data_IF_470444181679
#
_entry.id   IF_470444181679
#
_cell.length_a   1.000
_cell.length_b   1.000
_cell.length_c   1.000
_cell.angle_alpha   90.00
_cell.angle_beta   90.00
_cell.angle_gamma   90.00
#
_symmetry.space_group_name_H-M   'P 1'
#
loop_
_entity.id
_entity.type
_entity.pdbx_description
1 polymer ?
#
# COMPACT_ATOMS: atom_id res chain seq x y z
N UNK A 1 27.51 4.93 -50.01
CA UNK A 1 27.05 6.05 -49.03
C UNK A 1 25.78 5.15 -48.15
N UNK A 2 25.78 4.31 -47.71
CA UNK A 2 24.77 3.92 -46.57
C UNK A 2 23.45 4.94 -45.77
N UNK A 3 22.44 4.65 -47.18
CA UNK A 3 21.33 5.72 -46.49
C UNK A 3 20.40 4.80 -45.38
N UNK A 4 20.79 3.64 -44.87
CA UNK A 4 20.19 3.03 -44.15
C UNK A 4 19.96 3.26 -42.66
N UNK A 5 21.08 4.30 -42.15
CA UNK A 5 20.73 4.86 -40.74
C UNK A 5 19.83 6.19 -40.39
N UNK A 6 18.75 6.31 -41.57
CA UNK A 6 17.83 7.32 -40.96
C UNK A 6 16.43 6.88 -40.91
N UNK A 7 16.27 5.59 -40.89
CA UNK A 7 15.14 5.31 -40.82
C UNK A 7 14.92 4.31 -39.81
N UNK A 8 15.91 4.20 -38.82
CA UNK A 8 15.47 4.00 -37.39
C UNK A 8 15.37 4.83 -36.26
N UNK A 9 15.62 6.56 -36.61
CA UNK A 9 15.19 7.37 -35.77
C UNK A 9 13.82 8.24 -36.24
N UNK A 10 13.32 7.84 -36.83
CA UNK A 10 11.76 7.92 -36.83
C UNK A 10 10.92 7.05 -35.79
N UNK A 11 10.60 5.94 -35.20
CA UNK A 11 10.25 5.14 -34.74
C UNK A 11 10.12 6.23 -33.21
N UNK A 12 11.68 7.05 -32.37
CA UNK A 12 11.65 7.48 -31.10
C UNK A 12 10.35 8.39 -30.89
N UNK A 13 9.42 9.15 -31.50
CA UNK A 13 8.67 9.78 -31.05
C UNK A 13 7.47 8.67 -30.11
N UNK A 14 6.82 7.35 -30.51
CA UNK A 14 5.93 6.27 -29.97
C UNK A 14 6.66 6.10 -28.76
N UNK A 15 7.61 5.56 -28.31
CA UNK A 15 8.27 5.52 -27.71
C UNK A 15 7.85 6.10 -25.96
N UNK A 16 7.92 7.84 -25.89
CA UNK A 16 7.25 8.53 -25.28
C UNK A 16 6.29 8.37 -24.56
N UNK A 17 5.46 7.95 -25.34
CA UNK A 17 4.00 7.53 -24.60
C UNK A 17 3.33 6.57 -23.32
N UNK A 18 4.50 6.23 -23.35
CA UNK A 18 4.30 4.62 -21.91
C UNK A 18 4.43 5.35 -20.79
N UNK A 19 4.47 6.43 -20.24
CA UNK A 19 4.33 6.86 -18.63
C UNK A 19 3.29 7.88 -18.45
N UNK A 20 2.04 6.65 -18.52
CA UNK A 20 1.18 7.05 -17.74
C UNK A 20 1.26 7.10 -16.21
N UNK A 21 1.52 8.44 -15.54
CA UNK A 21 1.51 8.46 -14.23
C UNK A 21 -0.13 8.80 -13.95
N UNK A 22 -0.49 8.63 -12.92
CA UNK A 22 -2.02 9.29 -12.31
C UNK A 22 -1.53 9.76 -10.92
N UNK A 23 -2.62 11.06 -10.38
CA UNK A 23 -2.19 11.59 -9.44
C UNK A 23 -3.06 10.60 -8.43
N UNK A 24 -2.32 10.59 -7.21
CA UNK A 24 -3.04 10.29 -6.02
C UNK A 24 -3.74 11.44 -4.84
N UNK A 25 -4.14 11.34 -4.01
CA UNK A 25 -4.77 12.40 -2.97
C UNK A 25 -5.84 11.74 -1.96
N UNK A 26 -4.30 12.06 -0.61
CA UNK A 26 -5.13 10.85 0.56
C UNK A 26 -5.24 12.14 1.26
N UNK A 27 -6.58 12.16 2.01
CA UNK A 27 -6.57 13.24 3.10
C UNK A 27 -7.53 12.30 4.68
N UNK A 28 -7.04 12.86 5.33
CA UNK A 28 -7.59 12.42 6.55
C UNK A 28 -7.64 12.89 7.76
N UNK A 29 -7.95 12.51 8.70
CA UNK A 29 -7.99 13.56 10.12
C UNK A 29 -7.87 12.24 11.07
N UNK A 30 -7.21 12.02 12.30
CA UNK A 30 -6.32 11.23 13.43
C UNK A 30 -6.83 11.85 14.49
N UNK A 31 -7.86 12.10 15.61
CA UNK A 31 -8.16 12.61 17.02
C UNK A 31 -8.13 14.09 16.42
N UNK A 32 -6.97 14.78 17.33
CA UNK A 32 -6.53 16.35 17.45
C UNK A 32 -5.28 16.48 17.26
N UNK A 33 -4.56 15.45 16.34
CA UNK A 33 -3.22 15.75 16.94
C UNK A 33 -2.35 17.01 16.09
N UNK A 34 -1.23 17.76 16.43
CA UNK A 34 -0.95 18.53 15.95
C UNK A 34 0.74 18.70 16.15
N UNK A 35 1.77 19.16 15.46
CA UNK A 35 3.08 19.59 15.70
C UNK A 35 3.41 19.40 17.12
N UNK A 36 4.47 18.19 16.92
CA UNK A 36 5.32 17.35 15.95
C UNK A 36 4.95 16.45 15.45
N UNK A 37 3.42 15.55 15.73
CA UNK A 37 3.06 15.25 15.11
C UNK A 37 3.36 14.76 13.94
N UNK A 38 3.59 13.91 13.04
CA UNK A 38 3.73 13.37 11.26
C UNK A 38 3.04 12.47 11.26
N UNK A 39 2.52 12.35 10.08
CA UNK A 39 1.97 11.03 9.11
C UNK A 39 2.92 11.14 7.81
N UNK A 40 3.56 9.69 7.49
CA UNK A 40 4.20 9.59 6.59
C UNK A 40 3.58 8.35 5.48
N UNK A 41 3.65 8.79 4.30
CA UNK A 41 3.26 7.50 3.47
C UNK A 41 4.51 6.65 2.71
N UNK A 42 4.92 5.35 3.56
CA UNK A 42 5.60 4.30 3.27
C UNK A 42 5.22 3.32 2.20
N UNK A 43 5.67 2.87 1.54
CA UNK A 43 5.53 1.92 0.54
C UNK A 43 6.96 1.19 0.50
N UNK A 44 6.90 0.03 1.34
CA UNK A 44 7.95 -1.07 1.99
C UNK A 44 9.08 -0.31 2.64
N UNK A 45 10.45 -0.31 2.36
CA UNK A 45 11.26 0.45 2.89
C UNK A 45 11.18 2.18 2.63
N UNK A 46 10.26 2.49 1.36
CA UNK A 46 10.40 3.72 0.53
C UNK A 46 9.55 4.80 1.69
N UNK A 47 10.14 6.27 1.51
CA UNK A 47 8.70 7.09 2.20
C UNK A 47 8.35 7.70 1.07
N UNK A 48 7.14 7.88 0.56
CA UNK A 48 6.81 8.71 -0.47
C UNK A 48 6.21 9.71 -0.41
N UNK A 49 5.84 10.01 1.14
CA UNK A 49 5.79 11.13 1.37
C UNK A 49 5.43 11.36 2.81
N UNK A 50 5.45 12.96 3.51
CA UNK A 50 4.93 13.15 4.95
C UNK A 50 4.17 14.60 5.24
N UNK A 51 3.30 14.81 6.32
CA UNK A 51 2.51 15.72 6.61
C UNK A 51 2.66 15.95 8.03
N UNK A 52 2.90 17.50 8.48
CA UNK A 52 2.49 17.70 9.60
C UNK A 52 0.96 17.58 9.85
N UNK A 53 0.63 17.35 11.18
CA UNK A 53 -0.79 17.04 11.53
C UNK A 53 -1.12 18.53 11.91
N UNK A 54 -2.63 19.03 11.60
CA UNK A 54 -3.08 20.25 12.20
C UNK A 54 -4.79 20.18 12.80
N UNK A 55 -4.60 19.86 14.45
CA UNK A 55 -5.76 19.00 14.63
C UNK A 55 -6.40 17.87 13.63
N UNK A 56 -5.22 17.14 14.11
CA UNK A 56 -5.54 15.62 13.76
C UNK A 56 -5.71 16.16 11.84
N UNK A 57 -5.76 16.81 10.95
CA UNK A 57 -5.95 16.97 9.45
C UNK A 57 -4.64 17.11 9.06
N UNK A 58 -4.55 16.37 8.18
CA UNK A 58 -3.52 16.17 7.16
C UNK A 58 -4.02 15.81 5.80
N UNK A 59 -3.02 16.26 4.42
CA UNK A 59 -3.14 16.19 3.11
C UNK A 59 -1.87 15.22 2.55
N UNK A 60 -2.06 14.18 1.80
CA UNK A 60 -0.77 14.37 1.09
C UNK A 60 -1.10 13.69 -0.58
N UNK A 61 -0.45 14.40 -1.30
CA UNK A 61 -0.61 14.00 -2.62
C UNK A 61 0.78 13.84 -3.78
N UNK A 62 0.58 13.12 -4.91
CA UNK A 62 2.23 12.80 -5.72
C UNK A 62 1.11 12.42 -6.68
N UNK A 63 2.08 11.59 -7.29
CA UNK A 63 2.11 10.40 -8.56
C UNK A 63 2.93 9.61 -8.34
N UNK A 64 2.55 8.83 -9.26
CA UNK A 64 2.73 6.89 -9.08
C UNK A 64 2.34 6.63 -10.81
N UNK A 65 2.90 5.13 -10.93
CA UNK A 65 2.97 4.81 -12.70
C UNK A 65 1.76 4.00 -12.35
N UNK A 66 1.31 3.32 -11.60
CA UNK A 66 0.11 2.22 -11.21
C UNK A 66 -0.48 2.31 -9.94
N UNK A 67 -1.28 1.68 -9.76
CA UNK A 67 -2.05 1.24 -8.53
C UNK A 67 -1.69 0.42 -7.72
N UNK A 68 -1.32 0.42 -6.49
CA UNK A 68 -0.56 -0.01 -5.70
C UNK A 68 -1.11 -0.10 -4.15
N UNK A 69 -0.83 -0.99 -3.09
CA UNK A 69 -0.78 -0.94 -1.80
C UNK A 69 0.56 -0.02 -1.55
N UNK A 70 -0.13 0.80 -0.08
CA UNK A 70 0.65 1.63 0.46
C UNK A 70 0.36 1.70 2.20
N UNK A 71 1.21 2.42 2.97
CA UNK A 71 1.36 2.36 4.60
C UNK A 71 1.05 3.78 4.93
N UNK A 72 0.02 4.45 5.81
CA UNK A 72 0.01 5.36 6.36
C UNK A 72 1.03 5.10 7.93
N UNK A 73 2.04 5.66 8.52
CA UNK A 73 2.39 5.71 9.04
C UNK A 73 2.40 6.64 10.57
N UNK A 74 1.56 6.86 11.62
CA UNK A 74 1.84 7.90 12.49
C UNK A 74 2.50 7.80 13.39
N UNK A 75 3.54 8.85 13.54
CA UNK A 75 4.56 9.64 14.73
C UNK A 75 4.48 11.05 15.19
N UNK A 76 3.74 10.28 16.36
CA UNK A 76 3.45 11.47 17.36
C UNK A 76 4.59 12.55 17.30
N UNK A 77 6.04 11.97 17.69
CA UNK A 77 7.10 12.61 17.81
C UNK A 77 7.53 13.64 16.71
N UNK A 78 7.25 12.97 15.16
CA UNK A 78 7.36 13.21 14.17
C UNK A 78 8.56 12.84 13.57
N UNK A 79 9.42 11.58 14.06
CA UNK A 79 10.47 11.23 13.66
C UNK A 79 10.02 9.75 12.91
N UNK A 80 10.06 9.33 11.82
CA UNK A 80 9.85 8.02 11.23
C UNK A 80 10.45 6.73 12.61
N UNK A 81 10.37 5.71 12.94
CA UNK A 81 11.15 4.68 13.87
C UNK A 81 11.10 3.49 13.30
N UNK A 82 10.65 3.65 11.63
CA UNK A 82 11.16 2.64 10.85
C UNK A 82 12.02 2.50 10.27
N UNK A 83 13.11 1.37 10.07
CA UNK A 83 14.34 0.80 9.74
C UNK A 83 14.42 -0.12 10.01
N UNK A 84 16.05 -0.89 9.77
CA UNK A 84 16.49 -1.89 9.92
C UNK A 84 17.44 -1.68 11.51
N UNK A 85 16.84 -2.45 12.11
CA UNK A 85 17.49 -3.07 13.42
C UNK A 85 18.05 -3.87 13.98
N UNK A 86 19.13 -4.35 14.49
CA UNK A 86 20.20 -5.73 14.02
C UNK A 86 19.63 -6.22 13.07
N UNK A 87 19.33 -6.05 11.90
CA UNK A 87 18.68 -7.17 10.56
C UNK A 87 18.00 -7.27 10.43
N UNK A 88 16.80 -6.58 11.38
CA UNK A 88 15.44 -7.05 11.28
C UNK A 88 14.59 -5.41 10.90
N UNK A 89 14.21 -5.81 10.12
CA UNK A 89 12.84 -4.25 9.66
C UNK A 89 11.98 -4.21 11.06
N UNK A 90 12.18 -3.33 11.72
CA UNK A 90 10.72 -2.58 12.21
C UNK A 90 10.44 -1.75 12.27
N UNK A 91 8.93 -2.04 12.05
CA UNK A 91 7.66 -1.09 11.62
C UNK A 91 6.89 -0.21 12.44
N UNK A 92 6.92 0.80 12.82
CA UNK A 92 6.23 1.64 13.64
C UNK A 92 4.45 1.14 13.79
N UNK A 93 4.41 0.53 15.20
CA UNK A 93 2.95 0.23 15.15
C UNK A 93 1.59 0.69 14.68
N UNK A 94 1.26 2.40 14.95
CA UNK A 94 0.39 3.15 14.24
C UNK A 94 0.20 3.15 13.16
N UNK A 95 -0.27 2.46 12.40
CA UNK A 95 -0.05 2.52 11.18
C UNK A 95 -1.48 1.77 10.28
N UNK A 96 -2.08 2.55 8.82
CA UNK A 96 -2.92 1.75 8.37
C UNK A 96 -2.31 1.17 7.13
N UNK A 97 -3.19 0.54 6.67
CA UNK A 97 -3.19 -0.32 5.04
C UNK A 97 -3.97 1.05 4.52
N UNK A 98 -3.60 1.28 2.98
CA UNK A 98 -4.78 1.99 1.82
C UNK A 98 -3.73 1.35 0.37
N UNK A 99 -4.79 1.92 -0.12
CA UNK A 99 -4.41 1.52 -1.82
C UNK A 99 -4.52 3.02 -2.42
N UNK A 100 -3.54 3.21 -3.01
CA UNK A 100 -3.42 4.60 -4.30
C UNK A 100 -3.61 4.38 -5.56
N UNK A 101 -5.19 5.28 -5.60
CA UNK A 101 -6.48 5.15 -6.69
C UNK A 101 -6.28 6.30 -7.23
N UNK A 102 -6.54 6.57 -8.84
CA UNK A 102 -6.81 7.66 -9.32
C UNK A 102 -8.08 8.21 -8.75
N UNK A 103 -7.77 9.45 -7.42
CA UNK A 103 -8.91 9.66 -6.84
C UNK A 103 -8.53 9.57 -5.38
N UNK A 104 -9.74 10.41 -4.47
CA UNK A 104 -9.32 11.07 -3.51
C UNK A 104 -9.58 9.70 -2.33
N UNK A 105 -8.69 9.13 -1.71
CA UNK A 105 -8.92 8.70 -0.57
C UNK A 105 -8.85 9.08 0.95
N UNK A 106 -9.97 8.66 1.44
CA UNK A 106 -10.13 9.31 2.98
C UNK A 106 -9.56 8.56 3.72
N UNK A 107 -9.05 9.22 4.96
CA UNK A 107 -8.70 8.74 6.46
C UNK A 107 -9.13 8.74 7.70
N UNK A 108 -10.23 8.34 7.78
CA UNK A 108 -10.59 8.64 9.92
C UNK A 108 -10.87 7.98 10.87
N UNK A 109 -9.89 8.35 11.80
CA UNK A 109 -10.06 7.69 13.15
C UNK A 109 -10.01 8.99 14.20
N UNK A 110 -10.52 8.28 15.80
CA UNK A 110 -10.54 8.67 16.70
C UNK A 110 -8.92 8.63 16.99
N UNK A 111 -8.14 8.39 17.42
CA UNK A 111 -6.66 8.69 18.04
C UNK A 111 -5.79 7.74 16.95
N UNK A 112 -5.94 6.57 16.86
CA UNK A 112 -4.84 5.76 16.03
C UNK A 112 -5.25 5.23 14.73
N UNK A 113 -3.98 5.27 13.89
CA UNK A 113 -4.64 4.62 12.51
C UNK A 113 -4.59 2.97 12.36
N UNK A 114 -4.64 2.22 13.62
CA UNK A 114 -4.68 1.02 13.83
C UNK A 114 -6.31 0.60 13.50
N UNK A 115 -6.37 1.26 14.26
CA UNK A 115 -8.80 1.31 14.02
C UNK A 115 -9.13 1.92 13.06
N UNK A 116 -8.10 2.58 11.85
CA UNK A 116 -8.83 3.84 10.80
C UNK A 116 -9.77 3.42 9.72
N UNK A 117 -10.96 3.52 9.44
CA UNK A 117 -11.59 3.87 8.46
C UNK A 117 -11.04 4.42 7.39
N UNK A 118 -11.08 3.70 6.45
CA UNK A 118 -10.29 3.99 5.02
C UNK A 118 -11.28 4.42 3.90
N UNK A 119 -11.41 4.88 3.04
CA UNK A 119 -12.79 4.99 2.00
C UNK A 119 -12.25 5.73 1.01
N UNK A 120 -12.39 5.72 -0.13
CA UNK A 120 -12.13 5.71 -1.68
C UNK A 120 -12.61 5.18 -2.86
N UNK A 121 -12.49 5.43 -3.86
CA UNK A 121 -13.09 4.42 -5.22
C UNK A 121 -13.46 3.10 -5.08
N UNK A 122 -13.09 2.37 -6.51
CA UNK A 122 -13.59 0.88 -6.44
C UNK A 122 -12.06 0.36 -5.92
N UNK A 123 -10.58 0.79 -6.05
CA UNK A 123 -9.43 0.05 -5.76
C UNK A 123 -9.36 -0.03 -4.35
N UNK A 124 -9.76 1.04 -3.26
CA UNK A 124 -10.28 1.06 -2.20
C UNK A 124 -10.79 -0.11 -1.68
N UNK A 125 -12.30 -0.21 -1.95
CA UNK A 125 -13.05 -1.07 -1.64
C UNK A 125 -12.69 -2.14 -1.91
N UNK A 126 -11.79 -2.76 -3.15
CA UNK A 126 -11.47 -4.20 -3.19
C UNK A 126 -10.34 -4.23 -2.82
N UNK A 127 -9.23 -3.39 -2.14
CA UNK A 127 -8.47 -3.59 -1.03
C UNK A 127 -9.08 -4.05 0.29
N UNK A 128 -9.75 -3.05 0.91
CA UNK A 128 -11.04 -3.50 1.98
C UNK A 128 -11.14 -4.71 1.91
N UNK A 129 -12.07 -4.94 1.11
CA UNK A 129 -12.72 -6.93 1.06
C UNK A 129 -11.39 -7.55 1.27
N UNK A 130 -10.70 -7.88 0.17
CA UNK A 130 -9.30 -8.24 0.74
C UNK A 130 -8.97 -8.34 2.12
N UNK A 131 -8.12 -7.44 2.69
CA UNK A 131 -8.03 -7.34 3.80
C UNK A 131 -8.79 -7.83 5.14
N UNK A 132 -10.30 -7.14 4.90
CA UNK A 132 -11.15 -8.38 5.50
C UNK A 132 -11.16 -9.86 5.71
N UNK A 133 -11.24 -10.18 4.55
CA UNK A 133 -11.30 -11.97 3.87
C UNK A 133 -9.83 -12.09 4.89
N UNK A 134 -8.78 -11.83 4.85
CA UNK A 134 -7.77 -11.91 5.23
C UNK A 134 -7.35 -11.75 6.99
N UNK A 135 -8.08 -11.36 7.53
CA UNK A 135 -7.93 -10.78 8.84
C UNK A 135 -8.04 -12.06 10.00
N UNK A 136 -8.85 -12.88 9.47
CA UNK A 136 -9.21 -14.19 9.98
C UNK A 136 -7.86 -15.37 10.22
N UNK A 137 -7.51 -14.72 9.23
CA UNK A 137 -6.05 -15.83 8.66
C UNK A 137 -4.74 -15.11 9.72
N UNK A 138 -5.13 -13.85 9.52
CA UNK A 138 -3.81 -13.01 9.92
C UNK A 138 -3.83 -13.32 11.29
N UNK A 139 -4.93 -13.57 12.02
CA UNK A 139 -5.20 -13.79 13.32
C UNK A 139 -4.75 -15.23 13.61
N UNK A 140 -4.49 -16.22 13.02
CA UNK A 140 -3.91 -17.52 12.82
C UNK A 140 -2.47 -17.42 13.25
N UNK A 141 -1.99 -17.03 12.12
CA UNK A 141 -0.74 -16.54 11.67
C UNK A 141 -0.02 -16.09 13.25
N UNK A 142 -0.58 -15.14 13.60
CA UNK A 142 -0.19 -14.12 14.93
C UNK A 142 -0.38 -15.19 16.23
N UNK A 143 -1.23 -16.00 16.31
CA UNK A 143 -1.96 -16.67 17.58
C UNK A 143 -0.80 -18.33 17.23
N UNK A 144 -0.57 -18.63 16.32
CA UNK A 144 0.08 -19.98 15.94
C UNK A 144 1.71 -19.95 17.08
N UNK A 145 1.23 -21.55 17.58
CA UNK A 145 2.78 -21.83 18.73
C UNK A 145 3.47 -23.00 18.17
N UNK A 146 2.87 -23.46 16.52
CA UNK A 146 3.55 -24.34 16.00
C UNK A 146 3.81 -24.09 15.06
N UNK A 147 4.83 -24.68 14.32
CA UNK A 147 5.24 -24.89 12.53
C UNK A 147 4.07 -25.29 11.97
N UNK A 148 3.55 -26.26 12.57
CA UNK A 148 2.61 -26.56 11.61
C UNK A 148 1.02 -26.12 11.46
N UNK A 149 0.65 -25.26 12.39
CA UNK A 149 0.01 -24.49 12.78
C UNK A 149 0.03 -23.08 12.07
N UNK A 150 1.45 -22.29 12.01
CA UNK A 150 2.07 -21.43 11.17
C UNK A 150 1.81 -21.58 9.59
N UNK A 151 2.70 -23.50 9.24
CA UNK A 151 2.00 -23.70 7.70
C UNK A 151 0.74 -23.88 7.38
N UNK A 152 0.22 -24.47 8.38
CA UNK A 152 -1.48 -24.52 7.63
C UNK A 152 -2.54 -22.96 7.37
N UNK A 153 -2.00 -21.81 8.21
CA UNK A 153 -2.50 -20.56 8.04
C UNK A 153 -1.78 -19.97 7.20
N UNK A 154 -0.46 -19.92 6.88
CA UNK A 154 0.11 -19.61 5.65
C UNK A 154 -0.22 -20.30 4.28
N UNK A 155 -1.03 -21.69 4.34
CA UNK A 155 -1.47 -21.86 3.24
C UNK A 155 -3.10 -21.59 2.92
N UNK A 156 -3.58 -21.37 4.07
CA UNK A 156 -5.02 -20.50 4.50
C UNK A 156 -4.74 -19.04 3.61
N UNK A 157 -3.98 -18.38 3.50
CA UNK A 157 -3.46 -17.26 3.50
C UNK A 157 -3.80 -17.27 2.29
N UNK A 158 -2.13 -18.17 1.69
CA UNK A 158 -2.38 -17.82 -0.12
C UNK A 158 -3.80 -18.45 -0.95
N UNK A 159 -4.73 -19.23 0.16
CA UNK A 159 -5.88 -19.70 -0.45
C UNK A 159 -6.82 -18.64 -1.01
N UNK A 160 -7.00 -17.88 0.33
CA UNK A 160 -7.77 -16.70 0.54
C UNK A 160 -7.69 -15.26 -0.39
N UNK A 161 -5.84 -15.17 -0.76
CA UNK A 161 -5.44 -14.23 -1.86
C UNK A 161 -5.69 -14.85 -3.42
N UNK A 162 -5.66 -16.42 -3.77
CA UNK A 162 -6.28 -16.87 -4.99
C UNK A 162 -7.91 -16.61 -4.86
N UNK A 163 -8.10 -17.05 -4.22
CA UNK A 163 -9.76 -16.83 -4.17
C UNK A 163 -10.26 -15.47 -4.31
N UNK A 164 -9.47 -14.59 -3.85
CA UNK A 164 -9.83 -12.99 -4.13
C UNK A 164 -9.84 -12.75 -5.03
N UNK A 165 -8.46 -13.46 -5.76
CA UNK A 165 -7.90 -12.92 -7.73
C UNK A 165 -9.22 -13.72 -8.03
N UNK A 166 -9.44 -14.91 -8.02
CA UNK A 166 -10.54 -15.44 -9.63
C UNK A 166 -11.66 -14.72 -8.87
N UNK A 167 -12.58 -14.30 -7.92
CA UNK A 167 -13.59 -13.01 -7.37
C UNK A 167 -13.32 -12.42 -8.35
N UNK A 168 -11.87 -11.49 -8.58
CA UNK A 168 -12.31 -10.16 -8.76
C UNK A 168 -10.68 -10.20 -9.96
N UNK A 169 -11.06 -10.86 -11.06
CA UNK A 169 -9.93 -11.06 -11.94
C UNK A 169 -9.36 -9.57 -12.83
N UNK A 170 -10.19 -8.67 -12.64
CA UNK A 170 -10.09 -7.61 -13.60
C UNK A 170 -9.14 -6.06 -12.42
N UNK A 171 -9.59 -6.29 -11.10
CA UNK A 171 -8.71 -5.86 -10.30
C UNK A 171 -7.41 -5.32 -9.67
N UNK A 172 -7.22 -4.16 -9.80
CA UNK A 172 -5.75 -4.01 -9.37
C UNK A 172 -5.23 -4.32 -8.46
N UNK A 173 -6.11 -4.55 -7.43
CA UNK A 173 -5.89 -5.09 -6.52
C UNK A 173 -5.20 -6.94 -6.58
N UNK A 174 -5.97 -7.72 -7.62
CA UNK A 174 -5.79 -8.43 -7.57
C UNK A 174 -4.41 -8.53 -8.46
N UNK A 175 -4.21 -7.68 -9.61
CA UNK A 175 -2.63 -7.51 -10.06
C UNK A 175 -1.54 -7.74 -8.49
N UNK A 176 -1.74 -6.79 -8.15
CA UNK A 176 -0.49 -6.82 -6.70
C UNK A 176 -0.61 -7.92 -6.09
N UNK A 177 -1.85 -8.72 -5.96
CA UNK A 177 -1.55 -9.73 -5.13
C UNK A 177 -0.82 -10.86 -5.50
N UNK A 178 -0.81 -10.90 -7.43
CA UNK A 178 -0.54 -12.25 -8.29
C UNK A 178 1.12 -11.76 -8.29
N UNK A 179 1.53 -10.47 -8.34
CA UNK A 179 3.14 -10.26 -8.28
C UNK A 179 3.12 -10.44 -7.06
N UNK A 180 2.69 -10.28 -5.99
CA UNK A 180 3.96 -10.42 -4.67
C UNK A 180 3.80 -12.23 -4.65
N UNK A 181 2.81 -12.51 -4.86
CA UNK A 181 2.77 -14.36 -5.17
C UNK A 181 3.94 -14.87 -5.78
N UNK A 182 4.47 -14.38 -7.22
CA UNK A 182 5.11 -14.13 -8.05
C UNK A 182 6.82 -14.08 -7.38
N UNK A 183 6.68 -12.78 -6.50
CA UNK A 183 8.21 -12.35 -5.75
C UNK A 183 8.64 -13.39 -5.35
N UNK A 184 7.49 -13.53 -3.48
CA UNK A 184 7.73 -14.21 -2.42
C UNK A 184 7.41 -15.70 -2.36
N UNK A 185 6.15 -15.71 -2.83
CA UNK A 185 5.66 -17.39 -3.01
C UNK A 185 4.46 -16.96 -1.99
N UNK A 186 3.78 -18.41 -2.06
CA UNK A 186 2.85 -17.82 -0.70
C UNK A 186 3.13 -18.11 0.45
N UNK A 187 2.82 -17.79 1.08
CA UNK A 187 3.49 -16.97 2.68
C UNK A 187 3.52 -18.46 3.18
#
# INVERSE_FOLDING_TARGET
MNYYFLGFLALAPWLAQAQSTYTYLIKGKVGHLTAPAKVYLVYGPQVLDSAALKNGQFELKGTTQWPHSAELVLERQGRLKEGLVNKRYVKSPDRASLFLEPGPVVVASADSLVEAHVSGGQLTGDYQRLQTSLKPVISQLKTARSQAQFDAASRQYGQAELAFVKANPTSWVSLEVLQQLRMFGPP
#
